data_IF_732122644997
#
_entry.id   IF_732122644997
#
_cell.length_a   1.000
_cell.length_b   1.000
_cell.length_c   1.000
_cell.angle_alpha   90.00
_cell.angle_beta   90.00
_cell.angle_gamma   90.00
#
_symmetry.space_group_name_H-M   'P 1'
#
loop_
_entity.id
_entity.type
_entity.pdbx_description
1 polymer ?
#
# COMPACT_ATOMS: atom_id res chain seq x y z
N UNK A 1 -45.82 -4.98 -47.04
CA UNK A 1 -44.84 -4.49 -46.25
C UNK A 1 -44.27 -5.58 -45.43
N UNK A 2 -42.92 -5.22 -45.00
CA UNK A 2 -42.02 -5.88 -44.26
C UNK A 2 -41.64 -4.85 -43.20
N UNK A 3 -42.05 -5.63 -42.23
CA UNK A 3 -41.85 -4.80 -40.51
C UNK A 3 -40.35 -5.42 -40.07
N UNK A 4 -39.31 -4.10 -40.32
CA UNK A 4 -38.28 -4.75 -39.80
C UNK A 4 -37.85 -4.78 -38.08
N UNK A 5 -36.98 -5.50 -37.39
CA UNK A 5 -37.26 -6.36 -36.17
C UNK A 5 -36.37 -4.90 -35.56
N UNK A 6 -37.45 -4.56 -34.52
CA UNK A 6 -36.54 -3.98 -33.77
C UNK A 6 -35.25 -4.22 -32.64
N UNK A 7 -34.62 -3.78 -33.33
CA UNK A 7 -32.90 -4.38 -32.55
C UNK A 7 -33.35 -4.16 -30.90
N UNK A 8 -33.34 -4.56 -29.94
CA UNK A 8 -33.22 -4.62 -28.84
C UNK A 8 -31.86 -4.72 -28.35
N UNK A 9 -31.03 -4.09 -27.90
CA UNK A 9 -29.74 -3.98 -27.33
C UNK A 9 -29.60 -4.47 -25.85
N UNK A 10 -29.53 -5.45 -25.23
CA UNK A 10 -29.54 -6.05 -23.72
C UNK A 10 -28.78 -5.08 -23.23
N UNK A 11 -29.78 -4.52 -21.62
CA UNK A 11 -29.03 -3.74 -21.09
C UNK A 11 -27.90 -4.37 -20.58
N UNK A 12 -27.64 -5.03 -20.45
CA UNK A 12 -26.32 -6.07 -20.04
C UNK A 12 -25.01 -5.35 -20.68
N UNK A 13 -24.83 -4.56 -21.64
CA UNK A 13 -24.23 -4.28 -22.49
C UNK A 13 -23.79 -2.43 -22.40
N UNK A 14 -24.78 -1.97 -21.40
CA UNK A 14 -24.75 -0.32 -21.29
C UNK A 14 -24.10 -0.58 -19.86
N UNK A 15 -24.52 -1.18 -19.11
CA UNK A 15 -24.08 -1.26 -17.82
C UNK A 15 -22.51 -1.70 -17.96
N UNK A 16 -21.76 -2.44 -18.87
CA UNK A 16 -20.02 -3.03 -19.43
C UNK A 16 -19.86 -1.91 -19.71
N UNK A 17 -20.33 -0.88 -20.91
CA UNK A 17 -20.16 -0.33 -21.26
C UNK A 17 -19.44 1.64 -20.36
N UNK A 18 -20.38 1.67 -19.56
CA UNK A 18 -20.86 2.88 -18.52
C UNK A 18 -19.57 2.24 -17.38
N UNK A 19 -18.88 0.78 -16.85
CA UNK A 19 -18.34 0.75 -16.04
C UNK A 19 -16.55 0.68 -17.07
N UNK A 20 -16.80 0.37 -18.22
CA UNK A 20 -15.42 0.21 -18.49
C UNK A 20 -15.25 1.85 -18.99
N UNK A 21 -15.94 2.78 -19.46
CA UNK A 21 -15.48 4.49 -19.41
C UNK A 21 -15.13 4.74 -17.72
N UNK A 22 -15.97 4.44 -16.97
CA UNK A 22 -15.60 4.89 -15.30
C UNK A 22 -13.95 4.11 -15.10
N UNK A 23 -13.66 3.12 -15.10
CA UNK A 23 -12.37 2.45 -15.06
C UNK A 23 -11.17 3.07 -16.41
N UNK A 24 -11.61 3.78 -17.36
CA UNK A 24 -10.91 4.12 -18.37
C UNK A 24 -10.81 5.83 -17.81
N UNK A 25 -11.39 6.31 -17.01
CA UNK A 25 -11.00 7.95 -16.39
C UNK A 25 -10.28 7.78 -15.10
N UNK A 26 -10.14 6.71 -14.82
CA UNK A 26 -9.18 6.90 -13.47
C UNK A 26 -7.77 6.57 -14.05
N UNK A 27 -7.30 6.66 -15.25
CA UNK A 27 -6.13 6.80 -15.70
C UNK A 27 -5.27 5.57 -15.57
N UNK A 28 -3.83 5.65 -16.05
CA UNK A 28 -2.68 4.91 -16.11
C UNK A 28 -1.99 4.80 -14.55
N UNK A 29 -1.30 4.17 -14.77
CA UNK A 29 -0.83 3.66 -13.69
C UNK A 29 0.30 4.86 -12.65
N UNK A 30 0.94 5.47 -13.77
CA UNK A 30 1.71 6.71 -13.22
C UNK A 30 0.70 7.95 -12.66
N UNK A 31 -0.37 8.11 -13.60
CA UNK A 31 -1.05 9.37 -13.21
C UNK A 31 -1.93 9.08 -12.00
N UNK A 32 -2.58 7.72 -11.91
CA UNK A 32 -2.87 7.69 -10.33
C UNK A 32 -2.05 7.52 -9.11
N UNK A 33 -0.69 7.09 -9.69
CA UNK A 33 0.43 7.55 -8.51
C UNK A 33 0.23 8.71 -8.46
N UNK A 34 0.71 9.77 -9.20
CA UNK A 34 0.66 11.49 -8.78
C UNK A 34 -0.58 12.11 -8.40
N UNK A 35 -1.49 11.44 -8.16
CA UNK A 35 -2.95 12.02 -8.04
C UNK A 35 -3.16 11.20 -6.75
N UNK A 36 -2.74 9.84 -6.06
CA UNK A 36 -2.15 9.49 -4.60
C UNK A 36 -1.63 10.44 -3.78
N UNK A 37 -0.25 10.63 -4.61
CA UNK A 37 0.73 11.42 -3.59
C UNK A 37 0.25 12.76 -3.53
N UNK A 38 -0.74 13.19 -4.33
CA UNK A 38 -1.13 14.92 -3.88
C UNK A 38 -2.06 14.89 -2.93
N UNK A 39 -2.60 13.85 -2.86
CA UNK A 39 -4.00 13.79 -1.86
C UNK A 39 -3.18 13.48 -0.58
N UNK A 40 -4.37 13.87 0.26
CA UNK A 40 -4.05 13.07 1.99
C UNK A 40 -4.55 12.16 1.98
N UNK A 41 -3.64 10.99 2.82
CA UNK A 41 -4.75 9.57 3.57
C UNK A 41 -6.13 9.46 3.33
N UNK A 42 -6.27 10.58 4.47
CA UNK A 42 -8.18 10.27 4.70
C UNK A 42 -9.15 10.60 3.17
N UNK A 43 -8.42 11.40 2.46
CA UNK A 43 -8.87 12.52 1.01
C UNK A 43 -8.90 11.72 0.15
N UNK A 44 -7.56 10.62 0.30
CA UNK A 44 -7.58 8.71 -0.44
C UNK A 44 -8.88 7.99 -0.05
N UNK A 45 -8.82 7.67 1.21
CA UNK A 45 -9.78 6.55 2.22
C UNK A 45 -11.04 6.71 1.90
N UNK A 46 -11.57 8.19 1.94
CA UNK A 46 -13.04 8.54 1.48
C UNK A 46 -13.74 8.68 0.22
N UNK A 47 -12.46 9.23 -0.42
CA UNK A 47 -12.50 8.64 -2.15
C UNK A 47 -12.44 7.31 -3.14
N UNK A 48 -12.00 6.29 -2.10
CA UNK A 48 -11.64 4.77 -2.42
C UNK A 48 -13.17 3.92 -1.69
N UNK A 49 -13.26 4.52 -0.61
CA UNK A 49 -14.71 4.23 0.03
C UNK A 49 -15.52 3.79 -0.91
N UNK A 50 -15.98 4.94 -1.33
CA UNK A 50 -17.21 5.67 -2.79
C UNK A 50 -16.88 4.70 -4.20
N UNK A 51 -15.66 4.45 -4.40
CA UNK A 51 -14.97 3.85 -5.49
C UNK A 51 -14.20 2.93 -5.47
N UNK A 52 -14.67 1.68 -4.65
CA UNK A 52 -13.49 0.76 -4.66
C UNK A 52 -12.31 0.30 -5.75
N UNK A 53 -13.71 0.28 -7.09
CA UNK A 53 -13.09 -0.41 -8.33
C UNK A 53 -11.61 0.79 -9.05
N UNK A 54 -11.56 1.85 -8.00
CA UNK A 54 -10.35 2.68 -8.51
C UNK A 54 -9.31 1.63 -7.98
N UNK A 55 -9.09 1.80 -6.58
CA UNK A 55 -8.55 0.51 -6.24
C UNK A 55 -8.00 -0.63 -6.80
N UNK A 56 -9.17 -1.26 -7.05
CA UNK A 56 -9.10 -2.74 -7.96
C UNK A 56 -8.35 -2.36 -9.31
N UNK A 57 -8.77 -1.65 -9.76
CA UNK A 57 -7.99 -0.73 -11.35
C UNK A 57 -6.50 -0.69 -11.01
N UNK A 58 -6.10 0.06 -9.70
CA UNK A 58 -5.03 0.58 -9.36
C UNK A 58 -4.00 -0.79 -9.58
N UNK A 59 -4.27 -1.75 -8.57
CA UNK A 59 -3.69 -3.12 -8.00
C UNK A 59 -3.82 -3.88 -9.29
N UNK A 60 -4.76 -4.11 -10.80
CA UNK A 60 -4.29 -4.40 -11.44
C UNK A 60 -2.91 -4.41 -12.64
N UNK A 61 -2.77 -2.60 -12.39
CA UNK A 61 -2.00 -1.86 -12.79
C UNK A 61 -0.58 -2.27 -12.35
N UNK A 62 -0.74 -2.53 -10.90
CA UNK A 62 0.66 -2.97 -9.89
C UNK A 62 1.28 -4.07 -10.67
N UNK A 63 -0.30 -5.20 -10.46
CA UNK A 63 0.25 -6.43 -11.11
C UNK A 63 1.32 -6.51 -12.40
N UNK A 64 0.49 -6.00 -12.87
CA UNK A 64 1.25 -5.87 -14.21
C UNK A 64 2.40 -5.34 -14.70
N UNK A 65 2.49 -4.38 -13.77
CA UNK A 65 4.29 -3.38 -13.94
C UNK A 65 5.34 -4.60 -12.92
N UNK A 66 4.58 -5.22 -11.90
CA UNK A 66 5.88 -5.97 -11.44
C UNK A 66 5.94 -6.89 -12.02
N UNK A 67 5.54 -7.43 -12.74
CA UNK A 67 5.56 -8.59 -13.58
C UNK A 67 7.45 -8.59 -14.37
N UNK A 68 7.94 -7.10 -14.67
CA UNK A 68 9.35 -7.04 -15.29
C UNK A 68 9.92 -6.27 -14.14
N UNK A 69 9.68 -6.64 -13.25
CA UNK A 69 10.75 -6.24 -11.83
C UNK A 69 11.76 -7.44 -11.14
N UNK A 70 13.04 -6.94 -11.65
CA UNK A 70 13.99 -7.69 -11.01
C UNK A 70 14.11 -8.41 -9.42
N UNK A 71 13.50 -7.12 -8.72
CA UNK A 71 13.21 -7.60 -6.75
C UNK A 71 12.09 -6.91 -7.10
N UNK A 72 11.00 -7.62 -5.91
CA UNK A 72 9.85 -7.18 -6.01
C UNK A 72 9.56 -6.70 -4.00
N UNK A 73 9.33 -6.17 -3.64
CA UNK A 73 10.03 -5.68 -2.31
C UNK A 73 8.99 -6.35 -1.29
N UNK A 74 7.89 -6.56 -1.29
CA UNK A 74 7.27 -7.58 -0.47
C UNK A 74 7.68 -9.09 0.00
N UNK A 75 8.47 -9.44 -1.52
CA UNK A 75 9.28 -11.03 -1.35
C UNK A 75 10.48 -10.78 -0.75
N UNK A 76 11.36 -9.61 -1.09
CA UNK A 76 12.85 -9.68 0.28
C UNK A 76 12.05 -9.28 1.47
N UNK A 77 11.28 -8.02 1.69
CA UNK A 77 10.34 -7.97 2.85
C UNK A 77 10.18 -9.02 3.97
N UNK A 78 9.71 -10.17 3.46
CA UNK A 78 9.38 -11.52 3.71
C UNK A 78 10.11 -12.27 3.90
N UNK A 79 11.29 -12.02 3.44
CA UNK A 79 12.13 -13.24 3.50
C UNK A 79 13.16 -12.71 4.58
N UNK A 80 13.37 -11.61 5.25
CA UNK A 80 13.85 -10.84 5.77
C UNK A 80 12.91 -11.08 7.02
N UNK A 81 11.70 -10.79 7.27
CA UNK A 81 10.68 -11.55 8.25
C UNK A 81 10.72 -13.20 8.86
N UNK A 82 10.76 -13.44 7.60
CA UNK A 82 10.64 -15.34 7.85
C UNK A 82 11.82 -15.92 9.00
N UNK A 83 12.95 -15.18 9.41
CA UNK A 83 14.00 -15.53 10.22
C UNK A 83 13.39 -15.33 11.71
N UNK A 84 12.29 -14.94 11.71
CA UNK A 84 12.13 -14.28 12.85
C UNK A 84 10.13 -14.85 13.11
N UNK A 85 10.58 -15.44 13.98
CA UNK A 85 9.47 -16.65 14.14
C UNK A 85 8.60 -15.60 15.49
N UNK A 86 7.22 -15.67 15.43
CA UNK A 86 5.88 -15.35 16.06
C UNK A 86 6.22 -13.69 16.53
N UNK A 87 6.77 -13.08 15.63
CA UNK A 87 6.61 -11.40 15.63
C UNK A 87 5.05 -11.01 14.91
N UNK A 88 5.53 -10.29 15.33
CA UNK A 88 3.51 -9.03 15.26
C UNK A 88 4.33 -8.16 14.57
N UNK A 89 3.64 -8.27 13.06
CA UNK A 89 4.19 -7.39 12.00
C UNK A 89 2.87 -6.49 11.79
N UNK A 90 2.69 -5.35 11.37
CA UNK A 90 1.83 -4.04 10.60
C UNK A 90 2.53 -3.84 9.08
N UNK A 91 1.26 -4.42 8.92
CA UNK A 91 1.78 -3.88 6.90
C UNK A 91 0.73 -2.64 6.60
N UNK A 92 1.46 -1.56 6.76
CA UNK A 92 0.72 -0.70 6.54
C UNK A 92 0.70 0.01 4.77
N UNK A 93 -0.65 -0.33 4.69
CA UNK A 93 -0.97 -0.12 2.71
C UNK A 93 -0.63 -1.83 2.08
N UNK A 94 -1.19 -2.81 2.73
CA UNK A 94 -0.77 -3.61 2.39
C UNK A 94 -1.07 -4.32 0.98
N UNK A 95 -2.28 -3.62 0.12
CA UNK A 95 -2.40 -3.80 -0.99
C UNK A 95 -3.63 -5.16 -0.82
N UNK A 96 -3.07 -6.08 -1.82
CA UNK A 96 -3.68 -7.52 -1.76
C UNK A 96 -3.12 -8.52 -0.62
N UNK A 97 -2.21 -8.01 0.66
CA UNK A 97 -1.79 -9.06 1.45
C UNK A 97 -1.01 -9.76 1.12
N UNK A 98 0.15 -9.62 0.72
CA UNK A 98 0.37 -10.67 -0.04
C UNK A 98 1.93 -10.96 0.76
N UNK A 99 2.21 -9.82 1.61
CA UNK A 99 3.06 -10.55 2.97
C UNK A 99 2.62 -10.94 4.16
N UNK A 100 1.41 -11.09 4.18
CA UNK A 100 1.07 -11.99 4.82
C UNK A 100 0.73 -12.89 4.64
N UNK A 101 0.18 -13.34 3.01
CA UNK A 101 0.59 -14.82 2.05
C UNK A 101 1.92 -15.35 2.58
N UNK A 102 2.67 -14.63 2.46
CA UNK A 102 3.87 -15.10 2.41
C UNK A 102 4.63 -15.89 4.04
N UNK A 103 4.81 -15.02 4.58
CA UNK A 103 4.67 -15.21 5.91
C UNK A 103 3.76 -16.22 6.90
N UNK A 104 2.63 -16.38 6.55
CA UNK A 104 1.96 -17.51 6.83
C UNK A 104 1.86 -17.67 7.99
N UNK A 105 1.80 -18.64 9.55
CA UNK A 105 1.98 -18.68 10.53
C UNK A 105 3.30 -18.52 10.99
N UNK A 106 4.42 -18.16 10.40
CA UNK A 106 5.48 -17.82 11.11
C UNK A 106 5.60 -16.60 11.82
N UNK A 107 4.19 -15.40 11.24
CA UNK A 107 4.25 -13.51 11.93
C UNK A 107 2.78 -13.78 12.31
N UNK A 108 2.38 -13.44 13.21
CA UNK A 108 1.57 -12.73 13.16
C UNK A 108 1.00 -11.68 12.08
N UNK A 109 0.11 -10.98 11.43
CA UNK A 109 0.44 -9.79 9.90
C UNK A 109 -0.87 -9.18 10.37
N UNK A 110 -0.99 -8.43 10.99
CA UNK A 110 -2.04 -7.32 10.67
C UNK A 110 -2.00 -6.07 9.16
N UNK A 111 -2.86 -6.57 8.79
CA UNK A 111 -2.97 -5.89 7.04
C UNK A 111 -4.04 -4.65 7.24
N UNK A 112 -3.44 -3.29 6.74
CA UNK A 112 -4.16 -2.45 7.00
C UNK A 112 -4.00 -1.35 5.20
N UNK A 113 -5.41 -1.36 5.13
CA UNK A 113 -5.28 -0.51 3.47
C UNK A 113 -6.44 0.39 3.36
N UNK A 114 -6.77 1.06 2.33
CA UNK A 114 -7.88 1.84 1.83
C UNK A 114 -8.71 0.86 1.95
N UNK A 115 -8.97 -0.13 1.09
CA UNK A 115 -10.30 -0.93 1.16
C UNK A 115 -9.46 -2.36 1.56
N UNK A 116 -10.83 -3.09 2.17
CA UNK A 116 -10.40 -4.49 2.95
C UNK A 116 -10.70 -5.58 1.52
N UNK A 117 -9.75 -6.12 0.61
CA UNK A 117 -10.04 -7.44 0.16
C UNK A 117 -10.57 -8.70 0.22
N UNK A 118 -9.95 -8.65 1.44
CA UNK A 118 -10.31 -10.14 2.11
C UNK A 118 -10.81 -9.73 3.61
N UNK A 119 -11.03 -10.91 4.24
CA UNK A 119 -11.41 -10.83 5.75
C UNK A 119 -10.24 -10.05 6.67
N UNK A 120 -8.93 -10.44 6.13
CA UNK A 120 -7.66 -10.64 7.12
C UNK A 120 -7.30 -9.03 6.88
N UNK A 121 -7.98 -7.97 6.08
CA UNK A 121 -7.91 -6.61 6.11
C UNK A 121 -8.47 -5.50 6.45
N UNK A 122 -8.07 -4.90 7.26
CA UNK A 122 -8.76 -3.35 7.69
C UNK A 122 -8.64 -2.65 7.18
N UNK A 123 -10.26 -1.77 6.92
CA UNK A 123 -9.95 -0.58 5.57
C UNK A 123 -10.11 0.58 7.08
N UNK A 124 -8.70 1.30 6.64
CA UNK A 124 -8.81 2.31 7.60
C UNK A 124 -7.67 3.68 6.78
N UNK A 125 -7.65 4.58 6.83
CA UNK A 125 -6.39 5.41 6.95
C UNK A 125 -5.18 5.00 7.91
N UNK A 126 -3.72 4.90 7.34
CA UNK A 126 -2.62 4.87 7.89
C UNK A 126 -2.08 5.61 8.99
N UNK A 127 -2.96 6.73 8.99
CA UNK A 127 -2.58 7.48 10.06
C UNK A 127 -3.76 7.71 11.31
N UNK A 128 -4.20 6.30 10.82
CA UNK A 128 -5.00 5.80 12.27
C UNK A 128 -5.34 4.86 12.13
N UNK A 129 -4.53 3.54 12.77
CA UNK A 129 -4.88 1.88 12.53
C UNK A 129 -5.52 1.72 13.95
N UNK A 130 -6.06 0.44 13.51
CA UNK A 130 -6.73 -0.06 14.90
C UNK A 130 -6.08 -0.79 15.87
N UNK A 131 -4.81 -0.77 16.06
CA UNK A 131 -3.79 -0.82 16.65
C UNK A 131 -3.60 -0.40 18.13
N UNK A 132 -3.32 -0.92 19.32
CA UNK A 132 -3.11 -0.16 20.80
C UNK A 132 -1.64 0.21 20.63
N UNK A 133 -1.30 1.08 21.30
CA UNK A 133 0.45 1.42 21.50
C UNK A 133 1.15 0.45 21.77
N UNK A 134 2.44 -0.01 21.05
CA UNK A 134 3.44 -0.64 21.46
C UNK A 134 3.20 -2.07 21.27
N UNK A 135 2.47 -2.51 20.38
CA UNK A 135 1.96 -3.69 19.97
C UNK A 135 2.58 -4.66 18.91
N UNK A 136 3.15 -4.02 18.09
CA UNK A 136 3.94 -4.40 17.04
C UNK A 136 5.88 -4.29 17.36
N UNK A 137 5.97 -5.94 16.38
CA UNK A 137 7.49 -5.77 16.41
C UNK A 137 8.42 -5.24 15.35
N UNK A 138 7.37 -5.39 14.20
CA UNK A 138 7.88 -4.78 13.08
C UNK A 138 6.46 -3.79 12.53
N UNK A 139 6.73 -2.30 11.70
CA UNK A 139 5.98 -1.84 11.04
C UNK A 139 6.76 -1.60 9.59
N UNK A 140 5.83 -2.05 8.53
CA UNK A 140 6.13 -2.52 7.23
C UNK A 140 5.88 -1.31 6.21
N UNK A 141 6.17 -0.75 5.43
CA UNK A 141 5.70 0.18 4.49
C UNK A 141 6.80 -0.14 3.40
N UNK A 142 5.57 -1.26 2.57
CA UNK A 142 6.36 -1.67 1.26
C UNK A 142 5.62 -0.81 -0.38
N UNK A 143 5.73 0.07 -0.74
CA UNK A 143 5.52 0.92 -1.51
C UNK A 143 3.96 1.61 -1.36
N UNK A 144 4.54 1.97 -0.37
CA UNK A 144 2.83 2.48 0.44
C UNK A 144 2.62 4.11 0.92
N UNK A 145 4.00 4.50 1.29
CA UNK A 145 4.20 5.78 1.75
C UNK A 145 3.50 6.90 0.67
N UNK A 146 2.46 6.83 0.28
CA UNK A 146 2.02 7.26 -0.79
C UNK A 146 1.22 8.56 -0.07
N UNK A 147 0.94 9.72 -0.52
CA UNK A 147 0.03 10.99 0.43
C UNK A 147 0.98 11.71 1.13
N UNK A 148 0.32 13.15 0.69
CA UNK A 148 0.61 14.40 0.97
C UNK A 148 1.21 14.64 2.60
N UNK A 149 0.86 13.23 3.62
CA UNK A 149 0.73 13.51 5.14
C UNK A 149 1.40 12.45 5.31
N UNK A 150 2.66 11.38 4.42
CA UNK A 150 3.27 10.57 4.81
C UNK A 150 4.03 10.59 5.82
N UNK A 151 3.99 11.54 6.81
CA UNK A 151 4.91 11.90 8.05
C UNK A 151 3.79 11.30 8.99
N UNK A 152 2.44 11.30 8.84
CA UNK A 152 1.85 11.17 9.54
C UNK A 152 1.33 9.13 10.02
N UNK A 153 1.57 8.74 9.09
CA UNK A 153 2.06 7.28 9.03
C UNK A 153 2.96 6.73 9.51
N UNK A 154 4.25 7.69 9.39
CA UNK A 154 5.43 6.70 10.07
C UNK A 154 5.00 7.18 11.94
N UNK A 155 4.63 8.42 12.06
CA UNK A 155 4.53 8.58 13.58
C UNK A 155 3.16 7.77 14.17
N UNK A 156 2.13 7.08 13.34
CA UNK A 156 1.44 6.34 13.90
C UNK A 156 2.15 4.65 13.58
N UNK A 157 3.19 4.41 12.79
CA UNK A 157 3.70 3.28 13.19
C UNK A 157 4.82 3.24 13.80
N UNK A 158 5.11 4.52 14.19
CA UNK A 158 6.04 4.78 15.85
C UNK A 158 5.03 4.80 17.13
N UNK A 159 3.73 4.92 17.17
CA UNK A 159 3.13 4.80 17.76
C UNK A 159 2.84 3.17 18.33
N UNK A 160 2.62 2.52 17.35
CA UNK A 160 2.15 1.30 17.46
C UNK A 160 3.39 0.48 17.34
N UNK A 161 4.38 0.49 17.24
CA UNK A 161 5.83 -0.22 17.47
C UNK A 161 6.00 -0.23 19.35
N UNK A 162 6.23 -1.47 19.55
CA UNK A 162 7.15 -1.36 20.63
C UNK A 162 8.40 -1.12 20.91
N UNK A 163 9.21 -0.73 22.18
CA UNK A 163 10.02 0.18 22.44
C UNK A 163 11.39 -0.27 21.21
N UNK A 164 11.26 -1.47 21.29
CA UNK A 164 12.51 -1.93 20.44
C UNK A 164 11.61 -2.81 19.44
N UNK A 165 10.78 -2.50 18.60
CA UNK A 165 10.52 -2.54 17.55
C UNK A 165 11.37 -1.74 16.38
N UNK A 166 10.77 -2.36 15.28
CA UNK A 166 11.40 -2.09 13.97
C UNK A 166 10.61 -1.83 12.85
N UNK A 167 10.79 -0.11 12.13
CA UNK A 167 10.65 0.63 11.14
C UNK A 167 11.06 -0.37 9.73
N UNK A 168 10.03 -0.93 8.87
CA UNK A 168 10.86 -0.83 7.81
C UNK A 168 10.15 -0.17 6.61
N UNK A 169 11.00 0.25 5.38
CA UNK A 169 10.37 1.39 4.70
C UNK A 169 11.02 0.78 3.31
N UNK A 170 10.18 0.20 2.27
CA UNK A 170 10.82 -0.20 1.28
C UNK A 170 10.11 0.10 -0.21
N UNK A 171 10.49 1.72 -0.43
CA UNK A 171 9.85 2.42 -1.65
C UNK A 171 11.19 2.34 -2.67
N UNK A 172 10.46 3.03 -4.10
CA UNK A 172 11.06 3.46 -4.81
C UNK A 172 12.70 4.75 -4.75
N UNK A 173 13.64 4.20 -5.07
CA UNK A 173 14.71 5.26 -4.84
C UNK A 173 14.33 6.76 -5.49
N UNK A 174 13.67 6.85 -6.47
CA UNK A 174 13.16 8.26 -7.45
C UNK A 174 12.22 9.20 -6.59
N UNK A 175 11.32 8.13 -5.20
CA UNK A 175 10.67 8.66 -4.19
C UNK A 175 11.79 10.05 -3.15
N UNK A 176 12.66 9.40 -2.80
CA UNK A 176 13.55 10.51 -1.93
C UNK A 176 14.53 11.21 -2.83
N UNK A 177 13.81 12.71 -2.11
CA UNK A 177 14.85 13.79 -2.89
C UNK A 177 16.64 13.61 -2.20
N UNK A 178 15.83 13.68 -0.44
CA UNK A 178 16.97 13.52 0.00
C UNK A 178 16.84 12.41 1.06
N UNK A 179 17.89 11.23 0.85
CA UNK A 179 17.85 10.40 1.79
C UNK A 179 18.43 10.63 3.59
N UNK A 180 19.28 11.78 3.00
CA UNK A 180 20.01 11.56 4.38
C UNK A 180 19.42 12.44 5.29
N UNK A 181 18.44 13.47 4.92
CA UNK A 181 17.20 14.16 5.37
C UNK A 181 16.45 13.61 5.79
N UNK A 182 15.80 12.19 5.15
CA UNK A 182 15.01 11.38 5.35
C UNK A 182 15.16 10.85 6.94
N UNK A 183 16.26 10.34 6.74
CA UNK A 183 17.12 9.98 7.73
C UNK A 183 16.90 10.20 9.15
N UNK A 184 17.56 11.62 9.11
CA UNK A 184 17.22 12.42 10.17
C UNK A 184 16.46 13.02 10.29
N UNK A 185 15.05 12.99 9.86
CA UNK A 185 13.34 13.19 9.78
C UNK A 185 12.97 11.80 11.40
N UNK A 186 13.59 10.74 10.70
CA UNK A 186 13.24 9.08 11.38
C UNK A 186 13.46 9.65 12.65
N UNK A 187 15.04 9.91 12.80
CA UNK A 187 15.24 9.95 14.54
C UNK A 187 14.51 11.22 14.84
N UNK A 188 14.49 12.42 14.21
CA UNK A 188 13.69 13.55 14.97
C UNK A 188 12.09 12.60 15.78
N UNK A 189 12.02 11.90 14.63
CA UNK A 189 10.41 11.36 15.42
C UNK A 189 10.66 10.10 16.52
N UNK A 190 11.67 10.30 16.72
CA UNK A 190 12.20 9.27 17.67
C UNK A 190 13.01 7.47 17.59
N UNK A 191 12.98 7.37 16.33
CA UNK A 191 13.56 6.07 15.77
C UNK A 191 15.04 6.56 16.27
N UNK A 192 15.54 5.06 16.43
CA UNK A 192 17.09 4.72 16.78
C UNK A 192 17.84 5.04 15.64
N UNK A 193 18.48 3.98 15.10
CA UNK A 193 19.83 3.39 14.18
C UNK A 193 18.92 3.30 13.24
N UNK A 194 19.05 4.25 11.94
CA UNK A 194 18.63 4.48 10.59
C UNK A 194 19.67 3.52 9.11
N UNK A 195 19.79 2.62 9.15
CA UNK A 195 20.34 2.02 7.16
C UNK A 195 19.48 1.97 6.53
N UNK A 196 20.45 2.67 5.19
CA UNK A 196 19.77 2.62 4.17
C UNK A 196 20.28 1.78 3.03
N UNK A 197 19.83 0.85 2.24
CA UNK A 197 20.47 0.28 1.70
C UNK A 197 19.25 0.22 0.01
N UNK A 198 20.12 0.23 -1.15
CA UNK A 198 19.64 0.58 -2.10
C UNK A 198 19.97 -0.86 -2.94
N UNK A 199 18.50 -1.51 -3.46
CA UNK A 199 18.43 -2.35 -4.44
C UNK A 199 17.80 -2.27 -5.66
N UNK A 200 18.13 -2.68 -6.33
CA UNK A 200 17.79 -2.36 -8.20
C UNK A 200 17.23 -0.88 -8.19
N UNK A 201 15.56 -0.36 -8.28
CA UNK A 201 15.30 0.84 -8.27
C UNK A 201 14.85 0.78 -7.25
N UNK A 202 15.22 0.30 -6.04
CA UNK A 202 13.98 0.38 -4.17
C UNK A 202 15.46 0.95 -3.31
N UNK A 203 14.71 1.93 -2.54
CA UNK A 203 15.60 2.22 -1.39
C UNK A 203 15.04 0.80 -0.03
N UNK A 204 15.51 0.54 0.68
CA UNK A 204 15.84 0.29 1.59
C UNK A 204 15.61 0.57 2.59
N UNK A 205 15.00 0.96 4.20
CA UNK A 205 14.99 1.62 5.10
C UNK A 205 14.82 0.85 6.30
N UNK A 206 15.53 0.44 7.34
CA UNK A 206 15.22 0.29 8.59
C UNK A 206 15.52 1.21 9.54
N UNK A 207 14.80 1.53 10.71
CA UNK A 207 14.66 2.41 11.74
C UNK A 207 14.14 1.97 13.24
#
# INVERSE_FOLDING_TARGET
EISRPSLVIPLADAEDEDHGRRIASYGNFSRMNQRWNAATGATTHGRLKENPDEWQHYHSLYREARKDWAVVPFEEMAKDLLVREGYVVGDFGCGEAMLAEKLGDHCTVHSFDHVAVNDSVSACDMADVPIDDGELDVAVFCLSLMGSNFTDYVKEAHRTLKLDGRLHIYEATSRFTDRDQFAADLKTLGFGQVSIEDEWKFTHIIA
#
